data_IF_661430886240
#
_entry.id   IF_661430886240
#
_cell.length_a   1.000
_cell.length_b   1.000
_cell.length_c   1.000
_cell.angle_alpha   90.00
_cell.angle_beta   90.00
_cell.angle_gamma   90.00
#
_symmetry.space_group_name_H-M   'P 1'
#
loop_
_entity.id
_entity.type
_entity.pdbx_description
1 polymer ?
#
# COMPACT_ATOMS: atom_id res chain seq x y z
N UNK A 1 -13.78 -4.97 13.27
CA UNK A 1 -12.06 -4.76 13.55
C UNK A 1 -12.20 -6.08 11.78
N UNK A 2 -10.48 -5.79 11.25
CA UNK A 2 -10.66 -6.23 10.40
C UNK A 2 -9.38 -7.29 10.51
N UNK A 3 -9.59 -8.76 9.36
CA UNK A 3 -8.74 -9.97 10.16
C UNK A 3 -7.57 -9.90 8.80
N UNK A 4 -6.02 -9.77 8.82
CA UNK A 4 -5.62 -10.54 7.53
C UNK A 4 -4.78 -11.57 7.81
N UNK A 5 -4.64 -12.32 6.80
CA UNK A 5 -3.35 -13.60 7.17
C UNK A 5 -1.94 -13.33 6.48
N UNK A 6 -1.32 -13.59 7.10
CA UNK A 6 0.32 -13.23 6.27
C UNK A 6 0.83 -14.35 6.97
N UNK A 7 1.49 -14.80 5.49
CA UNK A 7 2.51 -15.71 5.64
C UNK A 7 3.69 -15.27 5.50
N UNK A 8 4.53 -15.35 4.67
CA UNK A 8 5.68 -14.09 3.52
C UNK A 8 5.31 -13.39 3.19
N UNK A 9 4.25 -13.38 2.93
CA UNK A 9 3.13 -12.13 2.53
C UNK A 9 1.50 -11.65 2.84
N UNK A 10 0.72 -11.21 2.10
CA UNK A 10 -0.73 -11.03 2.76
C UNK A 10 -1.42 -12.12 1.58
N UNK A 11 -2.08 -12.70 2.04
CA UNK A 11 -2.61 -13.41 0.90
C UNK A 11 -4.22 -12.42 0.48
N UNK A 12 -4.67 -13.11 -1.27
CA UNK A 12 -5.55 -12.20 -1.78
C UNK A 12 -6.77 -13.31 -2.10
N UNK A 13 -7.72 -12.65 -2.12
CA UNK A 13 -9.19 -13.40 -2.34
C UNK A 13 -8.98 -14.31 -3.50
N UNK A 14 -7.82 -14.33 -4.39
CA UNK A 14 -7.65 -15.66 -4.88
C UNK A 14 -6.53 -16.37 -4.57
N UNK A 15 -6.26 -15.97 -2.99
CA UNK A 15 -5.25 -17.26 -2.38
C UNK A 15 -3.58 -16.75 -3.23
N UNK A 16 -4.04 -15.52 -4.04
CA UNK A 16 -2.27 -15.49 -3.97
C UNK A 16 -1.35 -14.56 -3.05
N UNK A 17 -0.18 -14.26 -3.24
CA UNK A 17 0.34 -13.55 -2.42
C UNK A 17 0.71 -12.15 -2.51
N UNK A 18 0.69 -11.49 -2.24
CA UNK A 18 0.45 -9.73 -2.11
C UNK A 18 1.58 -9.31 -1.24
N UNK A 19 2.35 -8.26 -1.58
CA UNK A 19 3.03 -7.73 -0.87
C UNK A 19 2.01 -6.84 -0.12
N UNK A 20 0.96 -5.46 -0.64
CA UNK A 20 0.26 -4.72 -0.31
C UNK A 20 -0.97 -5.22 0.90
N UNK A 21 -0.87 -4.50 2.02
CA UNK A 21 -1.52 -4.55 2.98
C UNK A 21 -3.45 -4.43 1.92
N UNK A 22 -3.74 -3.22 1.15
CA UNK A 22 -4.60 -2.77 0.30
C UNK A 22 -5.19 -3.64 -0.11
N UNK A 23 -4.46 -4.80 -0.86
CA UNK A 23 -4.92 -5.77 -1.96
C UNK A 23 -4.74 -6.93 -1.05
N UNK A 24 -4.72 -7.25 -0.23
CA UNK A 24 -4.76 -8.54 1.31
C UNK A 24 -6.16 -8.76 1.63
N UNK A 25 -6.37 -9.52 1.24
CA UNK A 25 -8.40 -10.45 1.83
C UNK A 25 -8.26 -10.09 2.77
N UNK A 26 -9.64 -9.23 3.72
CA UNK A 26 -9.83 -8.67 4.83
C UNK A 26 -11.02 -10.13 5.03
N UNK A 27 -10.49 -11.00 6.34
CA UNK A 27 -11.77 -11.60 7.00
C UNK A 27 -12.34 -10.87 8.34
N UNK A 28 -14.01 -10.65 7.92
CA UNK A 28 -14.73 -10.24 8.91
C UNK A 28 -14.95 -10.74 10.38
N UNK A 29 -14.67 -12.46 10.18
CA UNK A 29 -14.19 -12.93 11.33
C UNK A 29 -12.94 -13.64 11.58
N UNK A 30 -12.64 -13.72 12.80
CA UNK A 30 -11.39 -14.44 13.23
C UNK A 30 -11.28 -15.76 13.07
N UNK A 31 -12.59 -16.84 12.95
CA UNK A 31 -12.58 -18.26 12.51
C UNK A 31 -11.89 -17.96 11.42
N UNK A 32 -12.47 -17.35 10.63
CA UNK A 32 -12.35 -17.48 8.76
C UNK A 32 -11.15 -17.26 8.86
N UNK A 33 -10.21 -15.95 9.57
CA UNK A 33 -8.72 -15.61 9.05
C UNK A 33 -7.77 -17.09 9.97
N UNK A 34 -8.70 -17.54 10.79
CA UNK A 34 -7.83 -18.58 11.48
C UNK A 34 -7.83 -20.27 10.56
N UNK A 35 -8.75 -20.15 9.99
CA UNK A 35 -8.76 -21.24 8.51
C UNK A 35 -7.62 -20.82 7.54
N UNK A 36 -7.73 -19.67 7.03
CA UNK A 36 -6.90 -19.01 6.48
C UNK A 36 -5.06 -19.54 6.78
N UNK A 37 -5.05 -18.85 7.46
CA UNK A 37 -3.87 -18.92 8.30
C UNK A 37 -3.44 -20.49 8.20
N UNK A 38 -4.25 -21.30 8.88
CA UNK A 38 -3.90 -23.18 9.56
C UNK A 38 -3.54 -23.55 7.69
N UNK A 39 -4.01 -23.29 6.86
CA UNK A 39 -3.85 -23.86 5.40
C UNK A 39 -2.90 -22.86 4.60
N UNK A 40 -2.51 -21.55 4.54
CA UNK A 40 -1.45 -20.91 4.73
C UNK A 40 0.06 -20.86 5.52
N UNK A 41 -0.25 -21.61 6.77
CA UNK A 41 0.77 -21.81 7.55
C UNK A 41 1.29 -20.51 7.95
N UNK A 42 0.53 -19.23 7.85
CA UNK A 42 0.62 -17.81 8.35
C UNK A 42 0.10 -17.25 9.57
N UNK A 43 0.11 -16.22 10.14
CA UNK A 43 -0.23 -15.47 10.91
C UNK A 43 -1.36 -14.44 10.78
N UNK A 44 -2.03 -14.25 11.61
CA UNK A 44 -3.71 -13.21 11.65
C UNK A 44 -3.14 -12.23 12.17
N UNK A 45 -2.80 -10.84 11.50
CA UNK A 45 -2.87 -10.16 12.02
C UNK A 45 -4.08 -9.03 11.55
N UNK A 46 -4.46 -8.78 12.98
CA UNK A 46 -5.60 -8.08 13.66
C UNK A 46 -5.19 -6.03 12.72
N UNK A 47 -6.08 -6.23 11.65
CA UNK A 47 -6.42 -5.04 11.46
C UNK A 47 -7.46 -3.97 12.31
N UNK A 48 -7.39 -2.99 12.95
CA UNK A 48 -8.04 -1.79 13.57
C UNK A 48 -7.89 -0.90 12.45
N UNK A 49 -9.18 -1.54 11.26
CA UNK A 49 -9.76 -0.73 10.69
C UNK A 49 -10.78 1.00 11.35
N UNK A 50 -9.97 1.44 11.28
CA UNK A 50 -10.77 3.39 11.64
C UNK A 50 -11.57 3.17 10.51
N UNK A 51 -12.45 3.30 10.40
CA UNK A 51 -13.36 3.01 9.67
C UNK A 51 -13.34 4.59 8.63
N UNK A 52 -12.57 4.72 7.93
CA UNK A 52 -12.47 6.18 6.77
C UNK A 52 -13.42 5.66 5.76
N UNK A 53 -15.09 5.77 6.39
CA UNK A 53 -15.89 6.28 5.28
C UNK A 53 -15.46 7.54 5.01
N UNK A 54 -15.02 7.69 4.09
CA UNK A 54 -14.37 8.94 3.86
C UNK A 54 -13.75 9.03 2.22
N UNK A 55 -15.05 9.12 1.64
CA UNK A 55 -14.51 9.85 0.22
C UNK A 55 -14.10 8.79 -0.64
N UNK A 56 -14.92 8.07 -1.44
CA UNK A 56 -15.24 8.15 -2.90
C UNK A 56 -14.88 9.63 -3.10
N UNK A 57 -13.61 10.03 -3.74
CA UNK A 57 -13.29 11.52 -4.32
C UNK A 57 -11.87 11.85 -3.92
N UNK A 58 -10.99 11.01 -4.52
CA UNK A 58 -9.57 11.87 -4.69
C UNK A 58 -9.37 10.93 -6.08
N UNK A 59 -9.56 11.19 -7.26
CA UNK A 59 -9.42 11.74 -8.30
C UNK A 59 -7.46 11.94 -7.89
N UNK A 60 -6.49 11.20 -8.36
CA UNK A 60 -4.86 11.28 -8.54
C UNK A 60 -4.31 12.69 -8.69
N UNK A 61 -4.23 13.66 -7.62
CA UNK A 61 -3.27 14.60 -7.52
C UNK A 61 -1.95 13.38 -7.16
N UNK A 62 -1.31 13.23 -8.89
CA UNK A 62 -0.16 13.18 -8.77
C UNK A 62 0.64 13.75 -8.93
N UNK A 63 1.15 14.10 -7.30
CA UNK A 63 2.02 15.24 -7.14
C UNK A 63 3.29 14.94 -8.03
N UNK A 64 3.26 15.78 -9.00
CA UNK A 64 4.33 16.32 -9.71
C UNK A 64 5.31 17.04 -8.99
N UNK A 65 6.38 16.40 -8.63
CA UNK A 65 7.56 16.74 -8.13
C UNK A 65 8.02 17.81 -9.05
N UNK A 66 8.18 18.77 -9.51
CA UNK A 66 9.39 19.45 -9.93
C UNK A 66 10.10 19.50 -9.24
N UNK A 67 11.19 18.20 -9.57
CA UNK A 67 12.19 18.66 -8.86
C UNK A 67 12.99 19.69 -9.84
N UNK A 68 12.70 20.98 -8.89
CA UNK A 68 13.98 22.21 -9.56
C UNK A 68 14.65 21.40 -10.26
N UNK A 69 15.47 21.95 -11.30
CA UNK A 69 17.21 21.35 -11.86
C UNK A 69 17.62 22.64 -11.46
N UNK A 70 18.27 22.63 -10.63
CA UNK A 70 19.33 23.78 -9.84
C UNK A 70 20.22 23.66 -10.93
N UNK A 71 20.30 24.50 -12.30
CA UNK A 71 21.23 24.85 -13.04
C UNK A 71 22.27 25.22 -12.59
N UNK A 72 22.96 24.18 -12.69
CA UNK A 72 24.57 24.71 -12.34
C UNK A 72 25.55 25.62 -13.55
N UNK A 73 25.94 26.70 -12.32
CA UNK A 73 26.13 27.97 -12.26
C UNK A 73 27.69 27.79 -13.46
N UNK A 74 27.76 26.73 -14.13
CA UNK A 74 29.31 27.10 -15.05
C UNK A 74 28.74 27.16 -16.73
N UNK A 75 27.42 28.29 -16.77
CA UNK A 75 27.05 28.98 -17.71
C UNK A 75 27.40 30.20 -17.94
N UNK A 76 27.83 30.59 -16.69
CA UNK A 76 28.59 31.84 -16.15
C UNK A 76 29.00 32.53 -17.29
N UNK A 77 30.09 32.07 -17.72
CA UNK A 77 30.97 32.96 -18.98
C UNK A 77 30.45 32.61 -20.53
N UNK A 78 29.75 32.22 -20.81
CA UNK A 78 28.58 32.56 -22.53
C UNK A 78 28.22 33.85 -22.43
N UNK A 79 27.31 34.69 -21.24
CA UNK A 79 27.15 36.06 -21.68
C UNK A 79 28.19 37.26 -21.76
N UNK A 80 29.09 37.02 -22.91
CA UNK A 80 28.95 38.35 -23.70
C UNK A 80 29.08 38.94 -24.33
N UNK A 81 28.09 39.58 -24.89
CA UNK A 81 27.91 40.71 -25.92
C UNK A 81 27.38 41.97 -25.12
#
# INVERSE_FOLDING_TARGET
MAYVVKAMCYVDSEGNGVSDLKKAKRYDSKEMAELAAYVSNGEIVEIKTHSSKENKNNTSKHSKITKEKQTKSNQAWMKKQ
#
